data_IF_619455614618
#
_entry.id   IF_619455614618
#
_cell.length_a   1.000
_cell.length_b   1.000
_cell.length_c   1.000
_cell.angle_alpha   90.00
_cell.angle_beta   90.00
_cell.angle_gamma   90.00
#
_symmetry.space_group_name_H-M   'P 1'
#
loop_
_entity.id
_entity.type
_entity.pdbx_description
1 polymer ?
#
# COMPACT_ATOMS: atom_id res chain seq x y z
N UNK A 1 24.29 14.99 41.01
CA UNK A 1 24.91 15.08 40.67
C UNK A 1 25.32 15.31 39.32
N UNK A 2 25.83 15.47 38.81
CA UNK A 2 26.88 14.97 37.70
C UNK A 2 26.03 14.46 36.48
N UNK A 3 25.01 14.34 36.36
CA UNK A 3 24.13 14.15 35.50
C UNK A 3 23.10 15.40 34.56
N UNK A 4 23.40 15.78 33.62
CA UNK A 4 23.30 16.92 33.01
C UNK A 4 22.21 16.69 32.23
N UNK A 5 20.82 17.25 32.40
CA UNK A 5 20.18 17.16 30.99
C UNK A 5 20.29 17.45 29.70
N UNK A 6 20.56 16.24 28.72
CA UNK A 6 21.60 16.74 27.77
C UNK A 6 20.29 17.87 27.23
N UNK A 7 19.28 17.57 27.61
CA UNK A 7 18.27 18.22 26.06
C UNK A 7 17.12 19.00 27.39
N UNK A 8 16.96 20.29 26.71
CA UNK A 8 15.28 20.86 27.14
C UNK A 8 14.17 20.62 26.27
N UNK A 9 13.30 20.34 27.17
CA UNK A 9 11.86 19.26 26.51
C UNK A 9 11.02 20.57 25.41
N UNK A 10 11.45 21.67 26.13
CA UNK A 10 10.52 22.74 25.74
C UNK A 10 10.87 22.84 24.50
N UNK A 11 12.53 22.67 24.15
CA UNK A 11 13.13 23.21 22.96
C UNK A 11 12.59 21.86 21.71
N UNK A 12 12.97 20.99 22.61
CA UNK A 12 12.83 19.18 21.67
C UNK A 12 10.84 19.78 21.05
N UNK A 13 9.98 19.98 21.95
CA UNK A 13 8.54 20.35 21.30
C UNK A 13 8.71 21.41 20.58
N UNK A 14 9.55 22.17 20.19
CA UNK A 14 9.54 23.52 19.39
C UNK A 14 10.17 22.73 18.10
N UNK A 15 11.05 22.23 18.16
CA UNK A 15 12.08 21.56 17.15
C UNK A 15 11.28 20.57 16.36
N UNK A 16 10.20 19.39 16.98
CA UNK A 16 9.35 18.70 17.11
C UNK A 16 8.21 19.20 16.16
N UNK A 17 7.45 20.23 16.38
CA UNK A 17 6.80 21.16 15.91
C UNK A 17 7.07 21.92 14.56
N UNK A 18 8.14 21.83 14.32
CA UNK A 18 8.92 22.50 13.54
C UNK A 18 8.91 21.85 12.29
N UNK A 19 9.13 20.51 12.52
CA UNK A 19 9.28 18.93 11.27
C UNK A 19 7.61 18.76 11.27
N UNK A 20 6.92 18.87 12.13
CA UNK A 20 5.39 18.77 11.74
C UNK A 20 5.09 19.49 10.73
N UNK A 21 5.18 20.69 10.62
CA UNK A 21 4.74 21.37 10.09
C UNK A 21 5.42 21.69 9.07
N UNK A 22 7.04 21.13 8.01
CA UNK A 22 7.31 20.80 7.07
C UNK A 22 6.50 19.91 6.71
N UNK A 23 6.34 18.62 7.26
CA UNK A 23 5.54 17.53 6.76
C UNK A 23 4.44 17.82 6.16
N UNK A 24 3.85 18.51 6.98
CA UNK A 24 2.36 19.08 6.63
C UNK A 24 3.05 19.50 4.87
N UNK A 25 3.51 20.86 4.65
CA UNK A 25 4.11 21.09 3.70
C UNK A 25 3.87 20.36 2.63
N UNK A 26 5.23 19.49 2.84
CA UNK A 26 5.55 18.43 1.61
C UNK A 26 4.61 17.51 1.26
N UNK A 27 3.73 17.05 2.50
CA UNK A 27 2.20 16.15 1.74
C UNK A 27 1.73 17.10 1.35
N UNK A 28 1.26 18.03 1.49
CA UNK A 28 0.49 19.35 0.19
C UNK A 28 0.89 19.44 -0.59
N UNK A 29 2.11 19.76 -0.65
CA UNK A 29 3.16 19.35 -2.20
C UNK A 29 3.08 18.32 -2.98
N UNK A 30 3.18 17.24 -2.19
CA UNK A 30 3.11 15.87 -2.80
C UNK A 30 2.19 15.57 -3.83
N UNK A 31 0.83 16.13 -2.37
CA UNK A 31 -0.90 15.66 -2.99
C UNK A 31 -1.24 16.24 -4.14
N UNK A 32 -0.20 17.71 -4.45
CA UNK A 32 -0.69 18.57 -5.29
C UNK A 32 0.08 18.36 -7.00
N UNK A 33 1.17 17.49 -6.58
CA UNK A 33 1.83 16.86 -7.94
C UNK A 33 0.83 15.78 -8.32
N UNK A 34 0.95 14.70 -7.34
CA UNK A 34 0.06 13.51 -8.02
C UNK A 34 -1.00 13.78 -8.40
N UNK A 35 -1.94 14.85 -8.49
CA UNK A 35 -3.35 15.72 -8.95
C UNK A 35 -2.89 16.07 -10.32
N UNK A 36 -1.40 16.36 -10.24
CA UNK A 36 -1.14 17.37 -11.91
C UNK A 36 -0.65 16.14 -13.15
N UNK A 37 0.23 15.08 -12.15
CA UNK A 37 1.13 14.24 -13.44
C UNK A 37 0.29 13.63 -13.38
N UNK A 38 0.35 13.05 -15.55
CA UNK A 38 -0.57 12.51 -15.65
C UNK A 38 0.24 11.28 -16.50
N UNK A 39 -0.06 10.03 -16.87
CA UNK A 39 0.63 8.63 -17.29
C UNK A 39 -0.19 8.40 -18.15
N UNK A 40 0.04 8.55 -19.35
CA UNK A 40 -1.23 7.45 -20.57
C UNK A 40 -2.87 7.89 -20.06
N UNK A 41 -2.96 9.08 -19.36
CA UNK A 41 -4.52 9.54 -20.03
C UNK A 41 -4.98 9.64 -18.43
N UNK A 42 -3.87 9.24 -17.42
CA UNK A 42 -4.70 8.60 -15.88
C UNK A 42 -3.86 9.75 -14.67
N UNK A 43 -4.13 10.47 -14.35
CA UNK A 43 -3.66 11.28 -13.07
C UNK A 43 -3.30 9.82 -12.00
N UNK A 44 -2.09 10.60 -11.67
CA UNK A 44 -0.67 9.47 -10.37
C UNK A 44 -1.92 9.64 -9.55
N UNK A 45 -2.41 10.19 -8.94
CA UNK A 45 -3.13 10.17 -7.65
C UNK A 45 -4.41 9.02 -8.22
N UNK A 46 -4.80 8.91 -9.25
CA UNK A 46 -5.49 7.77 -9.30
C UNK A 46 -4.83 6.63 -9.44
N UNK A 47 -3.81 6.97 -10.07
CA UNK A 47 -2.89 5.20 -10.29
C UNK A 47 -2.78 4.78 -8.66
N UNK A 48 -2.05 5.69 -7.43
CA UNK A 48 -1.67 5.57 -6.57
C UNK A 48 -2.72 4.73 -5.67
N UNK A 49 -4.52 5.29 -6.11
CA UNK A 49 -5.62 4.64 -5.19
C UNK A 49 -5.86 3.78 -6.22
N UNK A 50 -5.49 3.25 -6.70
CA UNK A 50 -5.94 1.67 -8.14
C UNK A 50 -4.90 1.11 -7.31
N UNK A 51 -3.94 1.10 -6.73
CA UNK A 51 -2.78 0.20 -6.25
C UNK A 51 -2.61 -0.20 -4.92
N UNK A 52 -3.22 1.09 -3.88
CA UNK A 52 -3.38 1.04 -2.85
C UNK A 52 -4.93 -0.49 -2.72
N UNK A 53 -6.12 0.03 -3.36
CA UNK A 53 -7.21 -0.86 -3.51
C UNK A 53 -7.18 -2.55 -4.07
N UNK A 54 -6.03 -2.55 -4.84
CA UNK A 54 -5.21 -3.49 -5.47
C UNK A 54 -4.79 -4.76 -4.62
N UNK A 55 -3.88 -4.06 -3.90
CA UNK A 55 -2.62 -4.23 -2.73
C UNK A 55 -3.92 -4.49 -1.35
N UNK A 56 -4.70 -4.42 -0.98
CA UNK A 56 -6.10 -4.51 -0.32
C UNK A 56 -6.91 -5.74 -0.50
N UNK A 57 -7.36 -5.38 -2.15
CA UNK A 57 -7.62 -7.21 -2.94
C UNK A 57 -7.01 -8.06 -2.42
N UNK A 58 -5.59 -8.48 -2.97
CA UNK A 58 -4.50 -8.97 -2.97
C UNK A 58 -4.44 -9.47 -1.05
N UNK A 59 -4.48 -9.00 -0.49
CA UNK A 59 -4.02 -9.48 0.98
C UNK A 59 -5.64 -10.06 1.45
N UNK A 60 -7.00 -9.83 0.67
CA UNK A 60 -8.02 -9.99 1.29
C UNK A 60 -7.96 -11.82 0.63
N UNK A 61 -7.34 -11.78 -0.61
CA UNK A 61 -8.08 -12.84 -1.43
C UNK A 61 -7.33 -14.10 -0.48
N UNK A 62 -5.66 -13.69 -0.32
CA UNK A 62 -4.78 -14.30 0.25
C UNK A 62 -4.62 -15.01 2.00
N UNK A 63 -5.67 -13.80 2.26
CA UNK A 63 -6.13 -14.22 4.18
C UNK A 63 -7.31 -15.25 3.55
N UNK A 64 -8.66 -15.51 2.70
CA UNK A 64 -9.24 -16.36 1.96
C UNK A 64 -8.86 -17.32 1.77
N UNK A 65 -8.03 -17.47 1.55
CA UNK A 65 -6.86 -18.82 0.72
C UNK A 65 -6.67 -19.89 2.17
N UNK A 66 -6.11 -18.69 2.99
CA UNK A 66 -5.07 -19.26 4.04
C UNK A 66 -6.55 -20.05 5.14
N UNK A 67 -7.46 -19.32 5.15
CA UNK A 67 -8.51 -19.49 6.57
C UNK A 67 -9.41 -20.77 5.32
N UNK A 68 -9.71 -20.76 4.00
CA UNK A 68 -10.25 -21.90 3.40
C UNK A 68 -9.29 -23.13 3.57
N UNK A 69 -7.52 -22.84 2.89
CA UNK A 69 -6.87 -24.05 3.55
C UNK A 69 -7.07 -24.28 5.21
N UNK A 70 -7.10 -23.83 6.09
CA UNK A 70 -6.96 -24.45 7.35
C UNK A 70 -8.36 -25.20 7.24
N UNK A 71 -9.39 -24.55 7.18
CA UNK A 71 -10.48 -25.57 6.87
C UNK A 71 -10.58 -26.99 6.40
N UNK A 72 -9.86 -26.99 5.33
CA UNK A 72 -9.49 -27.85 4.42
C UNK A 72 -9.21 -29.17 4.94
N UNK A 73 -7.92 -28.59 6.05
CA UNK A 73 -6.95 -29.66 7.08
C UNK A 73 -7.23 -30.10 8.07
N UNK A 74 -8.39 -29.51 8.94
CA UNK A 74 -9.37 -29.73 9.96
C UNK A 74 -10.77 -30.45 9.33
N UNK A 75 -11.31 -30.04 7.82
CA UNK A 75 -12.09 -31.00 7.61
C UNK A 75 -11.84 -32.84 7.72
N UNK A 76 -13.13 -33.77 8.04
CA UNK A 76 -12.81 -34.72 7.90
C UNK A 76 -13.47 -35.68 6.52
N UNK A 77 -14.94 -34.83 5.98
CA UNK A 77 -15.05 -35.01 4.62
C UNK A 77 -14.93 -34.91 3.85
N UNK A 78 -14.47 -35.92 2.96
CA UNK A 78 -13.56 -35.58 1.43
C UNK A 78 -14.80 -34.79 0.85
N UNK A 79 -15.69 -34.29 0.65
CA UNK A 79 -16.40 -33.50 0.11
C UNK A 79 -16.25 -31.97 0.22
N UNK A 80 -16.34 -31.70 1.06
CA UNK A 80 -15.66 -30.23 1.66
C UNK A 80 -14.69 -30.16 1.36
N UNK A 81 -13.40 -31.07 1.77
CA UNK A 81 -12.12 -31.31 1.27
C UNK A 81 -11.93 -30.93 -0.49
N UNK A 82 -12.44 -31.31 -1.25
CA UNK A 82 -12.88 -30.94 -3.14
C UNK A 82 -13.66 -29.92 -2.99
N UNK A 83 -14.21 -29.49 -2.66
CA UNK A 83 -14.90 -28.42 -2.53
C UNK A 83 -13.94 -26.81 -2.23
N UNK A 84 -13.63 -27.06 -1.03
CA UNK A 84 -12.48 -26.04 -0.96
C UNK A 84 -11.19 -25.74 -1.37
N UNK A 85 -10.77 -27.67 -1.67
CA UNK A 85 -9.44 -27.35 -2.94
C UNK A 85 -9.90 -26.85 -4.06
N UNK A 86 -11.02 -26.81 -4.79
CA UNK A 86 -11.84 -26.28 -5.81
C UNK A 86 -11.43 -24.46 -5.76
N UNK A 87 -12.20 -24.13 -4.97
CA UNK A 87 -12.09 -23.04 -4.67
C UNK A 87 -10.71 -21.97 -3.98
N UNK A 88 -9.71 -22.92 -3.64
CA UNK A 88 -8.54 -22.40 -3.54
C UNK A 88 -7.70 -22.40 -4.70
N UNK A 89 -7.56 -22.80 -5.50
CA UNK A 89 -7.05 -22.97 -6.93
C UNK A 89 -7.38 -22.34 -7.59
N UNK A 90 -9.04 -21.53 -7.58
CA UNK A 90 -9.52 -20.63 -8.07
C UNK A 90 -9.24 -19.62 -7.94
N UNK A 91 -9.22 -19.32 -6.46
CA UNK A 91 -8.88 -18.01 -5.57
C UNK A 91 -7.00 -17.69 -6.28
N UNK A 92 -6.46 -18.36 -6.08
CA UNK A 92 -5.21 -19.06 -6.48
C UNK A 92 -4.82 -18.17 -8.07
N UNK A 93 -5.19 -18.49 -8.51
CA UNK A 93 -5.21 -18.11 -10.12
C UNK A 93 -5.23 -16.38 -9.94
N UNK A 94 -6.68 -16.18 -8.87
CA UNK A 94 -6.87 -14.65 -9.13
C UNK A 94 -6.01 -13.57 -8.89
N UNK A 95 -5.27 -14.26 -7.46
CA UNK A 95 -4.02 -13.44 -6.68
C UNK A 95 -3.42 -13.56 -7.65
N UNK A 96 -2.65 -14.45 -8.41
CA UNK A 96 -1.30 -14.55 -9.37
C UNK A 96 -1.95 -13.27 -10.21
N UNK A 97 -3.23 -13.12 -11.10
CA UNK A 97 -3.39 -12.45 -11.81
C UNK A 97 -3.44 -10.70 -11.70
N UNK A 98 -4.16 -10.83 -10.37
CA UNK A 98 -4.05 -9.25 -9.22
C UNK A 98 -2.89 -9.26 -8.94
N UNK A 99 -1.68 -9.87 -8.81
CA UNK A 99 -0.04 -9.84 -8.84
C UNK A 99 0.38 -8.92 -9.82
N UNK A 100 0.49 -9.78 -11.21
CA UNK A 100 0.48 -9.44 -11.92
C UNK A 100 0.40 -7.75 -12.41
N UNK A 101 -0.93 -7.53 -12.12
CA UNK A 101 -1.38 -6.25 -12.01
C UNK A 101 -1.21 -4.96 -11.50
N UNK A 102 -0.70 -5.64 -10.34
CA UNK A 102 0.07 -4.76 -9.40
C UNK A 102 1.38 -4.48 -9.70
N UNK A 103 2.08 -5.62 -9.99
CA UNK A 103 3.86 -5.54 -10.58
C UNK A 103 3.37 -4.31 -11.81
N UNK A 104 2.17 -4.58 -12.75
CA UNK A 104 2.47 -3.73 -14.03
C UNK A 104 2.31 -2.44 -13.65
N UNK A 105 1.03 -1.73 -12.90
CA UNK A 105 0.75 -0.84 -12.35
C UNK A 105 1.91 0.04 -11.32
N UNK A 106 1.93 -0.98 -10.30
CA UNK A 106 3.81 -0.40 -9.78
C UNK A 106 4.73 0.11 -10.22
N UNK A 107 5.16 -0.39 -11.64
CA UNK A 107 6.05 0.24 -12.48
C UNK A 107 5.73 1.19 -13.51
N UNK A 108 4.71 1.60 -13.28
CA UNK A 108 4.16 2.77 -14.44
C UNK A 108 4.06 3.87 -13.67
N UNK A 109 3.59 3.80 -11.89
CA UNK A 109 3.58 4.42 -10.80
C UNK A 109 5.08 4.73 -10.42
N UNK A 110 6.12 4.13 -11.11
CA UNK A 110 7.59 4.25 -10.48
C UNK A 110 7.88 4.97 -12.00
N UNK A 111 7.97 4.31 -13.23
CA UNK A 111 8.21 5.50 -14.12
C UNK A 111 7.46 6.70 -14.53
N UNK A 112 6.50 7.30 -13.62
CA UNK A 112 5.61 8.53 -13.71
C UNK A 112 6.49 9.18 -12.80
N UNK A 113 6.59 8.77 -11.62
CA UNK A 113 7.33 9.24 -10.31
C UNK A 113 9.02 9.88 -10.76
N UNK A 114 9.15 9.05 -11.29
CA UNK A 114 10.93 9.39 -11.89
C UNK A 114 10.66 10.72 -13.07
N UNK A 115 10.02 10.83 -13.37
CA UNK A 115 9.62 11.80 -14.23
C UNK A 115 9.26 12.87 -13.81
N UNK A 116 8.28 12.95 -12.50
CA UNK A 116 7.54 14.23 -12.43
C UNK A 116 8.14 15.16 -11.59
N UNK A 117 7.88 16.38 -11.07
CA UNK A 117 8.43 17.37 -11.17
C UNK A 117 7.37 18.17 -9.67
N UNK A 118 7.95 18.01 -8.52
CA UNK A 118 7.58 18.43 -7.81
C UNK A 118 6.78 19.94 -7.90
N UNK A 119 5.86 20.15 -7.39
CA UNK A 119 4.93 21.23 -7.49
C UNK A 119 5.46 22.22 -6.55
N UNK A 120 6.26 23.12 -6.33
CA UNK A 120 6.55 23.68 -4.95
C UNK A 120 5.66 25.43 -5.37
N UNK A 121 4.44 25.84 -4.56
CA UNK A 121 4.14 26.61 -4.36
C UNK A 121 3.86 27.34 -2.54
#
# INVERSE_FOLDING_TARGET
EGVLPVEDPEQLLKELDECLNQLEKLIIVINKTNMAVVSDGELLSDLLAKRDVLKLRIASFQNTISIASNLCFRSRGDEIRQLSAVDVKALQKKVDALSRDYRILDNRIQAANWTADLIEE
#
